data_IF_458006971600
#
_entry.id   IF_458006971600
#
_cell.length_a   1.000
_cell.length_b   1.000
_cell.length_c   1.000
_cell.angle_alpha   90.00
_cell.angle_beta   90.00
_cell.angle_gamma   90.00
#
_symmetry.space_group_name_H-M   'P 1'
#
loop_
_entity.id
_entity.type
_entity.pdbx_description
1 polymer ?
#
# COMPACT_ATOMS: atom_id res chain seq x y z
N UNK A 1 14.29 -7.72 10.01
CA UNK A 1 13.51 -8.33 9.00
C UNK A 1 12.46 -7.15 8.06
N UNK A 2 12.59 -7.38 7.06
CA UNK A 2 11.65 -5.94 6.53
C UNK A 2 10.28 -6.31 6.85
N UNK A 3 9.56 -5.57 6.53
CA UNK A 3 7.99 -5.86 6.54
C UNK A 3 6.98 -5.48 5.42
N UNK A 4 6.34 -5.83 4.83
CA UNK A 4 5.51 -5.92 3.69
C UNK A 4 4.02 -5.49 3.80
N UNK A 5 3.42 -4.58 3.53
CA UNK A 5 2.09 -4.48 3.66
C UNK A 5 1.09 -4.32 1.87
N UNK A 6 0.14 -4.57 2.00
CA UNK A 6 -0.19 -4.11 0.75
C UNK A 6 -2.01 -3.38 1.20
N UNK A 7 -1.79 -2.69 0.07
CA UNK A 7 -2.83 -1.19 0.22
C UNK A 7 -3.82 -1.13 -1.04
N UNK A 8 -5.08 -1.00 -0.69
CA UNK A 8 -5.95 -0.80 -1.81
C UNK A 8 -7.08 -1.34 -1.49
N UNK A 9 -8.32 -1.84 -2.71
CA UNK A 9 -9.33 -2.63 -2.70
C UNK A 9 -9.20 -3.94 -2.12
N UNK A 10 -9.96 -3.94 -0.91
CA UNK A 10 -9.86 -5.22 0.05
C UNK A 10 -9.99 -6.44 -1.01
N UNK A 11 -10.79 -6.59 -2.01
CA UNK A 11 -10.84 -7.86 -2.78
C UNK A 11 -9.72 -8.61 -3.57
N UNK A 12 -8.84 -7.18 -3.69
CA UNK A 12 -7.56 -7.39 -4.49
C UNK A 12 -6.13 -7.87 -3.75
N UNK A 13 -6.70 -7.73 -2.36
CA UNK A 13 -5.45 -7.42 -1.74
C UNK A 13 -5.43 -8.40 -0.38
N UNK A 14 -6.45 -9.38 -0.17
CA UNK A 14 -7.31 -10.24 0.37
C UNK A 14 -6.14 -11.50 0.60
N UNK A 15 -6.14 -12.06 -0.45
CA UNK A 15 -5.08 -12.91 -0.50
C UNK A 15 -3.58 -12.97 0.01
N UNK A 16 -3.31 -11.55 -0.14
CA UNK A 16 -1.83 -11.66 0.77
C UNK A 16 -1.41 -11.51 1.92
N UNK A 17 -2.46 -11.63 2.67
CA UNK A 17 -2.25 -12.05 4.04
C UNK A 17 -1.92 -13.47 3.98
N UNK A 18 -2.29 -14.56 3.26
CA UNK A 18 -1.51 -15.91 3.55
C UNK A 18 0.02 -16.21 3.61
N UNK A 19 0.67 -14.57 3.21
CA UNK A 19 1.58 -14.81 2.87
C UNK A 19 2.91 -14.05 3.59
N UNK A 20 1.70 -13.52 4.63
CA UNK A 20 2.25 -12.40 6.00
C UNK A 20 2.43 -10.80 5.53
N UNK A 21 1.97 -10.78 4.69
CA UNK A 21 1.39 -9.39 4.40
C UNK A 21 0.75 -8.83 5.09
N UNK A 22 1.20 -7.03 5.93
CA UNK A 22 -0.06 -6.80 6.34
C UNK A 22 -0.99 -5.70 5.60
N UNK A 23 -2.43 -6.14 5.72
CA UNK A 23 -3.36 -5.12 4.95
C UNK A 23 -3.60 -4.02 5.21
N UNK A 24 -3.84 -3.35 4.85
CA UNK A 24 -4.35 -1.75 4.76
C UNK A 24 -5.26 -1.36 3.62
N UNK A 25 -6.80 -2.41 3.78
CA UNK A 25 -8.12 -1.86 2.66
C UNK A 25 -8.14 -0.18 2.90
N UNK A 26 -7.60 -0.01 1.91
CA UNK A 26 -8.56 1.59 1.08
C UNK A 26 -9.23 1.15 -0.15
N UNK A 27 -10.83 2.05 0.15
CA UNK A 27 -11.44 2.12 -1.16
C UNK A 27 -11.89 4.01 -0.83
N UNK A 28 -11.11 3.65 -2.19
CA UNK A 28 -11.31 4.70 -2.93
C UNK A 28 -9.80 5.87 -2.36
N UNK A 29 -10.18 7.59 -3.39
CA UNK A 29 -8.89 8.28 -2.81
C UNK A 29 -8.43 8.54 -1.78
N UNK A 30 -9.85 8.93 -0.35
CA UNK A 30 -9.78 9.21 0.74
C UNK A 30 -8.69 8.38 1.57
N UNK A 31 -9.29 7.24 1.19
CA UNK A 31 -9.22 5.82 1.81
C UNK A 31 -7.40 5.94 2.28
N UNK A 32 -7.27 5.74 0.96
CA UNK A 32 -5.92 5.26 0.29
C UNK A 32 -4.79 6.39 1.25
N UNK A 33 -4.93 8.04 1.25
CA UNK A 33 -4.07 8.86 1.46
C UNK A 33 -4.45 8.40 2.71
N UNK A 34 -5.30 8.51 3.52
CA UNK A 34 -5.26 8.03 4.70
C UNK A 34 -4.23 6.99 5.02
N UNK A 35 -4.73 6.06 4.62
CA UNK A 35 -3.83 4.62 4.83
C UNK A 35 -2.42 4.85 5.07
N UNK A 36 -2.13 5.23 4.09
CA UNK A 36 -1.36 6.05 3.70
C UNK A 36 -0.19 6.64 4.52
N UNK A 37 -0.92 7.57 4.94
CA UNK A 37 -0.42 8.56 6.55
C UNK A 37 -0.41 7.45 7.53
N UNK A 38 -0.95 6.54 7.90
CA UNK A 38 -1.07 5.99 9.15
C UNK A 38 -0.14 4.54 8.76
N UNK A 39 0.46 4.20 7.53
CA UNK A 39 1.69 3.10 7.53
C UNK A 39 2.82 3.25 8.63
N UNK A 40 2.77 2.03 9.28
CA UNK A 40 3.61 2.07 10.28
C UNK A 40 5.46 2.17 9.77
N UNK A 41 5.61 2.72 10.83
CA UNK A 41 7.19 3.06 10.62
C UNK A 41 8.38 1.71 10.13
N UNK A 42 7.84 0.96 10.70
CA UNK A 42 8.83 -0.45 10.56
C UNK A 42 8.45 -1.15 9.06
N UNK A 43 7.35 -0.67 7.95
CA UNK A 43 7.36 -1.05 6.93
C UNK A 43 8.25 -0.63 6.10
N UNK A 44 8.87 -2.05 4.98
CA UNK A 44 10.00 -1.36 4.21
C UNK A 44 9.60 -1.73 2.49
N UNK A 45 8.27 -2.05 2.37
CA UNK A 45 7.69 -2.13 0.95
C UNK A 45 6.21 -2.20 0.73
N UNK A 46 5.75 -1.10 0.07
CA UNK A 46 4.05 -1.44 -0.05
C UNK A 46 3.82 -1.93 -1.11
N UNK A 47 3.02 -2.46 -1.10
CA UNK A 47 2.44 -3.17 -2.64
C UNK A 47 1.01 -2.09 -2.88
N UNK A 48 0.66 -1.41 -4.03
CA UNK A 48 -0.34 -0.87 -3.96
C UNK A 48 -1.08 -1.52 -5.37
N UNK A 49 -2.38 -1.94 -4.92
CA UNK A 49 -3.57 -1.72 -6.18
C UNK A 49 -3.65 -0.47 -6.80
N UNK A 50 -3.88 -0.62 -8.55
CA UNK A 50 -3.69 0.77 -9.38
C UNK A 50 -4.34 1.71 -8.89
N UNK A 51 -5.73 1.40 -8.17
CA UNK A 51 -6.43 2.96 -7.99
C UNK A 51 -5.87 3.19 -6.78
N UNK A 52 -5.16 2.85 -5.94
CA UNK A 52 -4.70 3.02 -4.63
C UNK A 52 -3.10 3.85 -5.04
N UNK A 53 -2.26 3.57 -6.21
CA UNK A 53 -1.55 3.94 -6.80
C UNK A 53 -2.00 5.67 -7.28
N UNK A 54 -2.86 5.19 -7.61
CA UNK A 54 -3.38 6.73 -8.80
C UNK A 54 -3.99 7.99 -7.82
N UNK A 55 -4.28 7.53 -6.71
CA UNK A 55 -4.84 7.95 -5.51
C UNK A 55 -3.75 9.46 -4.76
N UNK A 56 -2.00 8.42 -4.31
CA UNK A 56 -1.49 8.99 -4.23
C UNK A 56 -0.50 10.17 -4.87
N UNK A 57 0.20 11.19 -4.32
CA UNK A 57 1.02 11.69 -4.75
C UNK A 57 2.18 11.38 -5.34
N UNK A 58 3.00 11.61 -6.70
CA UNK A 58 4.10 11.04 -7.21
C UNK A 58 5.52 11.43 -6.01
N UNK A 59 4.91 12.38 -5.79
CA UNK A 59 6.35 12.78 -4.58
C UNK A 59 6.19 12.14 -3.66
N UNK A 60 4.85 11.78 -2.96
CA UNK A 60 4.59 10.89 -1.77
C UNK A 60 5.48 9.55 -1.90
N UNK A 61 5.43 8.80 -2.95
CA UNK A 61 5.88 7.32 -3.33
C UNK A 61 7.46 7.70 -4.26
N UNK A 62 7.92 8.69 -4.19
CA UNK A 62 9.45 8.90 -4.87
C UNK A 62 10.34 9.72 -3.43
N UNK A 63 10.25 8.61 -2.59
CA UNK A 63 11.13 9.43 -1.21
C UNK A 63 11.90 7.86 0.06
N UNK A 64 12.67 7.46 -0.95
CA UNK A 64 13.40 7.03 -0.20
C UNK A 64 12.88 5.24 0.34
N UNK A 65 12.62 5.43 1.46
CA UNK A 65 11.37 4.48 2.12
C UNK A 65 9.74 4.87 2.09
N UNK A 66 8.70 3.77 2.34
CA UNK A 66 8.96 2.57 2.54
C UNK A 66 9.31 2.17 0.17
N UNK A 67 9.69 0.86 -0.18
CA UNK A 67 9.89 0.92 -1.32
C UNK A 67 7.95 0.54 -1.68
N UNK A 68 7.79 0.95 -3.09
CA UNK A 68 6.57 0.92 -3.36
C UNK A 68 6.79 0.31 -4.49
N UNK A 69 5.90 -0.87 -4.69
CA UNK A 69 5.58 -1.75 -6.20
C UNK A 69 3.84 -1.82 -5.88
N UNK A 70 3.13 -1.33 -7.45
CA UNK A 70 2.59 -1.73 -8.21
C UNK A 70 1.88 -2.49 -8.34
N UNK A 71 0.30 -3.71 -8.46
CA UNK A 71 0.02 -4.01 -8.74
C UNK A 71 0.06 -4.24 -9.84
N UNK A 72 -0.11 -5.63 -11.15
CA UNK A 72 -0.62 -5.42 -12.56
C UNK A 72 -2.08 -4.89 -12.66
N UNK A 73 -2.90 -4.43 -13.43
CA UNK A 73 -3.71 -4.33 -13.53
C UNK A 73 -4.90 -5.15 -13.44
#
# INVERSE_FOLDING_TARGET
MGHIAAMGEPLRILGLASAGVLLSPAEGPAAARAAWRDLPPDVDLVLLTPAAADALDPEAIEGQEPLVAVMPP
#
